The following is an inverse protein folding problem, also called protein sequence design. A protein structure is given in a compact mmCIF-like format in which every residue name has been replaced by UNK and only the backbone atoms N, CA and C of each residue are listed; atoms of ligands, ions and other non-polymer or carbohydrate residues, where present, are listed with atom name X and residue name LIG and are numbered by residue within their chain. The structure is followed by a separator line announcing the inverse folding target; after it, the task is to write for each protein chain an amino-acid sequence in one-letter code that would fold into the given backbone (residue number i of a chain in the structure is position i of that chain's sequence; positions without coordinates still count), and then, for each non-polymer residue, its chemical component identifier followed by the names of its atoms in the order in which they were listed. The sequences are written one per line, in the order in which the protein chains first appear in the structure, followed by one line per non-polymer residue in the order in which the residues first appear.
data_IF_767093201854
#
_entry.id   IF_767093201854
#
_cell.length_a   1.000
_cell.length_b   1.000
_cell.length_c   1.000
_cell.angle_alpha   90.00
_cell.angle_beta   90.00
_cell.angle_gamma   90.00
#
_symmetry.space_group_name_H-M   'P 1'
#
loop_
_entity.id
_entity.type
_entity.pdbx_description
1 polymer ?
#
# COMPACT_ATOMS: atom_id res chain seq x y z
N UNK A 1 -2.50 -12.22 17.15
CA UNK A 1 -3.35 -12.93 16.24
C UNK A 1 -2.97 -11.87 14.81
N UNK A 2 -2.32 -12.63 14.06
CA UNK A 2 -2.20 -11.23 12.53
C UNK A 2 -3.52 -11.98 12.01
N UNK A 3 -3.97 -10.63 11.95
CA UNK A 3 -5.45 -10.48 10.64
C UNK A 3 -5.34 -11.15 9.28
N UNK A 4 -5.57 -11.83 8.56
CA UNK A 4 -5.81 -12.41 7.43
C UNK A 4 -6.75 -11.75 6.39
N UNK A 5 -7.16 -10.73 6.79
CA UNK A 5 -8.26 -9.89 5.75
C UNK A 5 -7.96 -9.88 4.19
N UNK A 6 -6.95 -10.34 4.05
CA UNK A 6 -6.66 -10.88 2.08
C UNK A 6 -6.64 -12.09 1.80
N UNK A 7 -7.13 -13.05 2.73
CA UNK A 7 -7.85 -14.65 2.70
C UNK A 7 -9.66 -14.85 3.02
N UNK A 8 -10.38 -14.65 2.17
CA UNK A 8 -11.25 -15.28 2.21
C UNK A 8 -11.31 -16.54 2.69
N UNK A 9 -10.91 -17.03 3.50
CA UNK A 9 -11.50 -18.12 4.08
C UNK A 9 -12.69 -18.21 5.87
N UNK A 10 -13.37 -17.63 5.41
CA UNK A 10 -14.41 -17.64 7.03
C UNK A 10 -14.89 -18.77 7.68
N UNK A 11 -13.71 -19.61 7.47
CA UNK A 11 -14.12 -20.94 8.01
C UNK A 11 -13.43 -21.35 9.50
N UNK A 12 -12.84 -20.30 10.09
CA UNK A 12 -12.03 -20.58 11.43
C UNK A 12 -12.87 -19.08 12.59
N UNK A 13 -14.00 -19.46 13.53
CA UNK A 13 -14.57 -18.94 14.18
C UNK A 13 -14.08 -18.55 15.44
N UNK A 14 -12.84 -18.23 15.23
CA UNK A 14 -11.98 -17.15 16.09
C UNK A 14 -12.20 -15.80 15.79
N UNK A 15 -13.25 -15.07 16.83
CA UNK A 15 -13.53 -14.02 16.92
C UNK A 15 -12.36 -12.90 17.53
N UNK A 16 -11.95 -12.77 16.24
CA UNK A 16 -10.81 -11.49 16.29
C UNK A 16 -10.86 -10.25 16.75
N UNK A 17 -10.13 -9.73 18.26
CA UNK A 17 -10.04 -8.99 19.46
C UNK A 17 -9.02 -8.22 18.75
N UNK A 18 -9.32 -6.79 18.75
CA UNK A 18 -8.43 -5.71 18.50
C UNK A 18 -7.37 -5.98 19.07
N UNK A 19 -5.63 -5.64 18.70
CA UNK A 19 -4.92 -5.80 19.52
C UNK A 19 -5.11 -4.47 20.80
N UNK A 20 -5.36 -3.21 19.95
CA UNK A 20 -6.01 -2.17 20.19
C UNK A 20 -7.06 -1.64 21.28
N UNK A 21 -6.22 -2.30 22.57
CA UNK A 21 -7.36 -2.17 23.64
C UNK A 21 -7.77 -0.32 24.14
N UNK A 22 -9.22 -0.59 24.40
CA UNK A 22 -9.74 0.74 24.95
C UNK A 22 -9.99 0.65 25.90
N UNK A 23 -9.81 1.85 26.51
CA UNK A 23 -9.66 2.16 28.09
C UNK A 23 -11.18 2.70 28.45
N UNK A 24 -11.96 2.36 29.30
CA UNK A 24 -13.44 3.03 29.76
C UNK A 24 -12.55 4.08 30.47
N UNK A 25 -13.63 5.32 30.72
CA UNK A 25 -12.75 6.25 32.03
C UNK A 25 -14.15 6.95 32.81
N UNK A 26 -13.67 7.41 34.07
CA UNK A 26 -15.26 7.61 35.07
C UNK A 26 -15.83 8.77 34.79
N UNK A 27 -14.93 9.51 33.71
CA UNK A 27 -15.86 10.94 33.36
C UNK A 27 -15.82 11.35 31.93
N UNK A 28 -16.39 11.93 31.52
CA UNK A 28 -16.63 12.78 29.78
C UNK A 28 -15.25 13.68 30.05
N UNK A 29 -14.67 14.47 30.97
CA UNK A 29 -13.46 15.26 31.12
C UNK A 29 -12.28 14.34 30.76
N UNK A 30 -12.20 13.28 30.76
CA UNK A 30 -11.19 12.36 31.08
C UNK A 30 -11.36 11.53 29.47
N UNK A 31 -12.19 11.44 28.30
CA UNK A 31 -12.55 11.24 27.35
C UNK A 31 -11.50 11.63 26.79
N UNK A 32 -10.93 10.58 25.70
CA UNK A 32 -9.89 10.96 24.54
C UNK A 32 -9.26 10.18 23.58
N UNK A 33 -10.28 9.53 22.85
CA UNK A 33 -10.24 8.90 21.73
C UNK A 33 -9.31 8.47 20.87
N UNK A 34 -8.26 9.74 20.80
CA UNK A 34 -7.14 9.80 20.08
C UNK A 34 -6.15 8.87 21.13
N UNK A 35 -6.30 8.33 22.53
CA UNK A 35 -5.61 7.72 23.10
C UNK A 35 -6.52 6.53 23.84
N UNK A 36 -7.65 5.95 22.85
CA UNK A 36 -8.42 5.50 23.10
C UNK A 36 -8.62 5.12 24.36
N UNK A 37 -9.18 6.17 24.89
CA UNK A 37 -10.12 6.44 26.10
C UNK A 37 -11.69 6.58 26.17
N UNK A 38 -12.41 5.78 26.30
CA UNK A 38 -13.70 5.99 26.13
C UNK A 38 -14.84 6.40 27.57
N UNK A 39 -15.00 7.57 27.41
CA UNK A 39 -16.34 7.30 28.87
C UNK A 39 -17.38 6.94 28.45
N UNK A 40 -17.76 5.57 29.50
CA UNK A 40 -19.06 5.00 29.43
C UNK A 40 -19.38 5.37 30.61
N UNK A 41 -20.76 5.94 31.10
CA UNK A 41 -21.30 5.65 32.47
C UNK A 41 -21.59 4.22 32.58
N UNK A 42 -22.17 4.06 34.18
CA UNK A 42 -22.40 2.29 34.04
C UNK A 42 -23.69 1.55 33.91
N UNK A 43 -24.62 2.72 33.49
CA UNK A 43 -25.95 2.28 32.81
C UNK A 43 -25.70 2.51 31.37
N UNK A 44 -24.83 2.72 30.40
CA UNK A 44 -24.61 2.78 29.01
C UNK A 44 -23.10 2.05 28.92
N UNK A 45 -23.07 1.05 28.44
CA UNK A 45 -21.62 0.53 28.31
C UNK A 45 -21.88 0.32 26.61
N UNK A 46 -22.75 0.19 26.17
CA UNK A 46 -22.63 0.26 24.41
C UNK A 46 -22.27 1.70 23.99
N UNK A 47 -20.84 2.05 24.17
CA UNK A 47 -20.37 3.31 23.39
C UNK A 47 -20.06 2.99 21.94
N UNK A 48 -20.07 2.12 21.39
CA UNK A 48 -19.94 2.08 19.96
C UNK A 48 -20.99 2.54 19.37
N UNK A 49 -22.08 2.93 19.74
CA UNK A 49 -23.08 3.49 18.79
C UNK A 49 -22.81 4.92 18.64
N UNK A 50 -22.03 5.84 20.08
CA UNK A 50 -22.02 7.19 19.65
C UNK A 50 -20.77 7.36 18.21
N UNK A 51 -21.48 7.99 17.24
CA UNK A 51 -20.81 8.40 16.00
C UNK A 51 -19.83 8.54 16.12
N UNK A 52 -18.82 9.11 17.04
CA UNK A 52 -17.17 9.81 17.65
C UNK A 52 -16.45 8.49 18.02
N UNK A 53 -16.90 7.87 18.42
CA UNK A 53 -16.59 6.23 19.06
C UNK A 53 -16.53 5.66 18.13
N UNK A 54 -17.27 5.42 17.08
CA UNK A 54 -17.25 4.46 15.82
C UNK A 54 -16.43 5.23 14.87
N UNK A 55 -16.29 6.21 14.70
CA UNK A 55 -15.57 6.63 13.61
C UNK A 55 -13.88 6.42 14.14
N UNK A 56 -13.73 6.83 15.53
CA UNK A 56 -12.25 6.93 15.33
C UNK A 56 -12.16 5.51 15.65
N UNK A 57 -12.75 4.29 16.37
CA UNK A 57 -12.52 2.97 16.09
C UNK A 57 -12.30 2.11 15.01
N UNK A 58 -13.35 2.94 13.68
CA UNK A 58 -12.97 2.45 12.67
C UNK A 58 -12.01 2.85 11.87
N UNK A 59 -11.05 4.39 12.24
CA UNK A 59 -10.13 4.78 11.81
C UNK A 59 -8.95 4.02 12.37
N UNK A 60 -8.97 3.43 13.38
CA UNK A 60 -7.81 2.38 14.35
C UNK A 60 -7.74 1.30 13.10
N UNK A 61 -8.99 0.69 13.21
CA UNK A 61 -8.99 -0.87 12.24
C UNK A 61 -8.39 -0.57 10.84
N UNK A 62 -9.20 1.13 10.04
CA UNK A 62 -8.35 1.22 8.75
C UNK A 62 -7.15 1.08 8.98
N UNK A 63 -6.44 2.19 9.88
CA UNK A 63 -4.77 1.78 10.03
C UNK A 63 -4.43 0.64 9.70
N UNK A 64 -4.56 0.00 10.89
CA UNK A 64 -4.17 -1.60 11.22
C UNK A 64 -4.47 -2.50 9.39
N UNK A 65 -4.94 -2.53 9.33
CA UNK A 65 -5.88 -3.40 8.10
C UNK A 65 -5.65 -2.89 6.68
N UNK A 66 -5.84 -1.31 6.14
CA UNK A 66 -5.68 -1.06 4.99
C UNK A 66 -4.98 -0.41 5.05
N UNK A 67 -3.90 0.94 5.66
CA UNK A 67 -2.87 1.13 5.67
C UNK A 67 -1.40 0.32 4.87
N UNK A 68 -1.39 -1.01 5.45
CA UNK A 68 -0.40 -2.12 4.42
C UNK A 68 -0.74 -2.74 3.66
N UNK A 69 -1.93 -2.78 3.16
CA UNK A 69 -2.56 -3.48 1.45
C UNK A 69 -2.46 -2.19 0.81
N UNK A 70 -2.79 -0.94 1.11
CA UNK A 70 -2.64 0.10 0.29
C UNK A 70 -1.36 0.22 0.37
N UNK A 71 -0.23 0.31 0.88
CA UNK A 71 1.58 0.56 0.47
C UNK A 71 1.39 -0.75 -0.41
N UNK A 72 1.33 -2.29 -0.15
CA UNK A 72 1.59 -2.95 -0.89
C UNK A 72 1.07 -3.24 -2.42
N UNK A 73 -0.42 -2.26 -2.62
CA UNK A 73 -1.00 -1.88 -3.55
C UNK A 73 0.13 -1.05 -4.41
N UNK A 74 -0.01 -0.36 -3.87
CA UNK A 74 0.95 1.38 -4.72
C UNK A 74 2.62 0.53 -4.99
N UNK A 75 2.94 -0.50 -4.22
CA UNK A 75 4.28 -1.19 -4.58
C UNK A 75 4.35 -1.89 -5.89
N UNK A 76 3.59 -2.70 -5.67
CA UNK A 76 2.46 -3.30 -7.01
C UNK A 76 2.72 -2.48 -8.43
N UNK A 77 1.83 -1.51 -7.80
CA UNK A 77 1.71 -0.21 -9.07
C UNK A 77 2.79 0.40 -9.61
N UNK A 78 3.86 0.62 -8.74
CA UNK A 78 5.08 1.05 -9.33
C UNK A 78 5.81 -0.26 -10.03
N UNK A 79 6.24 -1.30 -9.35
CA UNK A 79 6.89 -2.03 -10.17
C UNK A 79 6.08 -2.84 -11.47
N UNK A 80 4.84 -2.51 -12.01
CA UNK A 80 4.05 -2.93 -12.91
C UNK A 80 4.77 -1.48 -14.36
N UNK A 81 3.69 -0.57 -13.65
CA UNK A 81 4.69 1.05 -14.10
C UNK A 81 5.94 0.59 -14.88
N UNK A 82 7.04 0.38 -13.79
CA UNK A 82 8.51 0.36 -14.45
C UNK A 82 8.21 -0.53 -15.41
N UNK A 83 7.74 -2.02 -15.36
CA UNK A 83 8.02 -3.20 -16.31
C UNK A 83 7.39 -2.48 -17.48
N UNK A 84 6.63 -1.42 -17.71
CA UNK A 84 6.05 -1.05 -18.88
C UNK A 84 6.77 -0.01 -19.61
N UNK A 85 7.22 0.91 -18.53
CA UNK A 85 7.85 1.87 -19.27
C UNK A 85 9.63 1.28 -19.85
N UNK A 86 9.94 0.20 -19.08
CA UNK A 86 11.31 -0.40 -19.65
C UNK A 86 10.79 -1.46 -20.78
N UNK A 87 9.73 -2.21 -21.34
CA UNK A 87 8.97 -2.53 -22.22
C UNK A 87 8.54 -1.22 -23.74
N UNK A 88 8.41 -0.12 -23.22
CA UNK A 88 8.15 0.87 -24.16
C UNK A 88 9.85 1.21 -24.43
N UNK A 89 10.73 1.22 -23.64
CA UNK A 89 12.23 1.91 -23.84
C UNK A 89 12.76 0.58 -24.71
N UNK A 90 12.58 -0.45 -24.72
CA UNK A 90 12.82 -1.70 -25.61
C UNK A 90 12.33 -1.82 -27.29
N UNK A 91 10.99 -1.33 -26.81
CA UNK A 91 10.41 -1.17 -28.12
C UNK A 91 10.88 -0.01 -28.85
N UNK A 92 11.14 1.16 -28.27
CA UNK A 92 11.51 2.82 -28.79
C UNK A 92 12.93 2.64 -29.50
N UNK A 93 14.08 1.46 -29.18
CA UNK A 93 15.37 1.03 -28.76
C UNK A 93 15.40 0.30 -30.31
N UNK A 94 14.66 -0.45 -30.27
CA UNK A 94 13.99 -1.66 -31.79
C UNK A 94 13.57 -0.84 -32.79
N UNK A 95 12.71 0.13 -32.51
CA UNK A 95 12.08 1.55 -33.54
C UNK A 95 13.68 1.84 -34.31
N UNK A 96 14.45 2.43 -33.46
CA UNK A 96 15.79 3.45 -33.77
C UNK A 96 16.62 2.53 -34.24
N UNK A 97 16.86 1.25 -34.12
CA UNK A 97 17.53 0.30 -34.88
C UNK A 97 17.35 0.18 -36.36
N UNK A 98 15.82 -0.02 -36.42
CA UNK A 98 15.72 -0.41 -37.24
C UNK A 98 15.52 0.76 -38.46
N UNK A 99 15.56 2.20 -37.97
CA UNK A 99 15.51 3.49 -38.57
C UNK A 99 17.21 3.83 -39.00
N UNK A 100 17.89 2.68 -38.24
CA UNK A 100 19.50 3.10 -38.87
C UNK A 100 20.03 3.83 -37.70
N UNK A 101 19.17 4.25 -36.44
CA UNK A 101 20.17 5.19 -35.78
C UNK A 101 21.79 4.03 -35.39
N UNK A 102 23.18 4.50 -34.93
CA UNK A 102 23.76 3.56 -33.97
C UNK A 102 23.83 3.56 -33.01
N UNK A 103 24.15 2.64 -32.41
CA UNK A 103 24.53 2.46 -30.68
C UNK A 103 25.04 3.86 -30.17
N UNK A 104 25.89 4.26 -30.74
CA UNK A 104 26.37 5.32 -29.59
C UNK A 104 25.00 6.52 -29.69
N UNK A 105 24.36 6.68 -30.76
CA UNK A 105 23.19 7.53 -30.69
C UNK A 105 22.43 7.28 -29.85
N UNK A 106 22.00 6.08 -29.76
CA UNK A 106 21.00 5.23 -29.09
C UNK A 106 21.22 5.59 -27.44
N UNK A 107 22.63 5.25 -27.70
CA UNK A 107 23.45 5.32 -26.01
C UNK A 107 23.20 6.77 -25.39
N UNK A 108 23.50 7.66 -26.46
CA UNK A 108 23.37 9.33 -25.71
C UNK A 108 22.04 9.51 -25.72
N UNK A 109 21.38 9.05 -26.49
CA UNK A 109 19.32 9.74 -25.75
C UNK A 109 19.29 8.80 -24.61
N UNK A 110 19.56 7.81 -24.37
CA UNK A 110 19.48 7.15 -23.13
C UNK A 110 20.27 7.29 -22.14
N UNK A 111 21.41 8.47 -21.70
CA UNK A 111 21.99 8.97 -20.89
C UNK A 111 22.93 7.52 -20.45
N UNK A 112 23.16 6.66 -21.42
CA UNK A 112 24.34 5.82 -21.58
C UNK A 112 25.54 5.48 -22.10
N UNK A 113 26.57 4.93 -21.85
CA UNK A 113 27.51 4.64 -22.90
C UNK A 113 27.26 3.97 -24.04
N UNK A 114 28.02 4.03 -25.14
CA UNK A 114 27.44 2.96 -26.39
C UNK A 114 27.86 1.19 -26.04
N UNK A 115 28.87 1.35 -25.40
CA UNK A 115 28.93 -0.14 -25.27
C UNK A 115 27.71 -0.57 -23.91
N UNK A 116 27.32 0.18 -23.43
CA UNK A 116 26.70 -0.44 -22.26
C UNK A 116 24.90 -0.29 -23.42
N UNK A 117 24.68 0.19 -23.99
CA UNK A 117 23.61 0.09 -24.80
C UNK A 117 23.44 -1.00 -26.03
N UNK A 118 24.68 -0.69 -26.24
CA UNK A 118 25.13 -2.68 -27.06
C UNK A 118 25.11 -3.21 -26.34
N UNK A 119 25.36 -3.96 -24.96
CA UNK A 119 25.17 -4.82 -24.22
C UNK A 119 23.84 -4.92 -23.73
N UNK A 120 22.89 -3.86 -23.44
CA UNK A 120 21.91 -4.18 -23.18
C UNK A 120 20.55 -4.86 -23.93
N UNK A 121 20.51 -4.43 -25.01
CA UNK A 121 19.75 -4.41 -26.32
C UNK A 121 20.94 -5.09 -27.43
N UNK A 122 21.61 -5.76 -28.02
CA UNK A 122 22.00 -6.36 -29.50
C UNK A 122 21.41 -7.78 -29.37
N UNK A 123 21.01 -8.18 -28.29
CA UNK A 123 20.26 -9.75 -28.35
C UNK A 123 18.57 -9.60 -28.00
N UNK A 124 18.13 -8.24 -27.79
CA UNK A 124 16.89 -7.76 -27.56
C UNK A 124 16.18 -7.40 -29.23
N UNK A 125 17.01 -6.34 -29.74
CA UNK A 125 16.23 -5.78 -31.34
C UNK A 125 16.93 -6.50 -32.35
#
# INVERSE_FOLDING_TARGET
MRCHCGRSNSSDGSSWTDPVQWTRVPSASLEDLARHRVFAPDADLDVGVRAEVAAAATAVWRREHLDPLDVDGEIRAAVTARRDADAQLDAAVAKARRLGRSWAEIGAATGMTRQAANERWKDRT
#
